data_IF_954067952729
#
_entry.id   IF_954067952729
#
_cell.length_a   1.000
_cell.length_b   1.000
_cell.length_c   1.000
_cell.angle_alpha   90.00
_cell.angle_beta   90.00
_cell.angle_gamma   90.00
#
_symmetry.space_group_name_H-M   'P 1'
#
loop_
_entity.id
_entity.type
_entity.pdbx_description
1 polymer ?
#
# COMPACT_ATOMS: atom_id res chain seq x y z
N UNK A 1 -60.41 61.28 24.35
CA UNK A 1 -59.72 61.17 24.14
C UNK A 1 -59.41 59.60 23.92
N UNK A 2 -59.66 59.12 22.82
CA UNK A 2 -59.77 57.56 23.22
C UNK A 2 -58.80 57.45 21.49
N UNK A 3 -57.67 56.63 21.66
CA UNK A 3 -56.87 56.35 20.46
C UNK A 3 -57.20 54.88 20.03
N UNK A 4 -58.19 54.54 18.74
CA UNK A 4 -58.06 53.34 18.49
C UNK A 4 -56.71 53.42 17.67
N UNK A 5 -56.51 51.73 17.90
CA UNK A 5 -55.08 51.02 17.39
C UNK A 5 -55.55 50.08 15.96
N UNK A 6 -55.68 50.45 15.31
CA UNK A 6 -56.10 49.26 14.14
C UNK A 6 -54.61 48.45 13.90
N UNK A 7 -55.18 46.89 14.00
CA UNK A 7 -53.57 45.88 13.69
C UNK A 7 -53.74 45.58 12.76
N UNK A 8 -53.34 45.63 12.07
CA UNK A 8 -53.29 45.24 10.60
C UNK A 8 -52.37 43.73 10.34
N UNK A 9 -53.08 42.83 10.17
CA UNK A 9 -52.60 41.27 10.26
C UNK A 9 -52.29 41.16 9.03
N UNK A 10 -50.87 41.20 8.24
CA UNK A 10 -49.97 40.63 7.59
C UNK A 10 -49.90 39.42 7.86
N UNK A 11 -50.70 38.43 6.64
CA UNK A 11 -50.75 37.36 6.03
C UNK A 11 -49.05 37.37 5.47
N UNK A 12 -48.21 36.44 5.99
CA UNK A 12 -46.61 36.16 5.44
C UNK A 12 -46.99 34.62 4.66
N UNK A 13 -47.27 34.69 3.61
CA UNK A 13 -47.03 33.29 2.61
C UNK A 13 -45.33 33.20 2.27
N UNK A 14 -45.47 31.89 3.16
CA UNK A 14 -43.87 31.32 2.94
C UNK A 14 -44.39 30.57 1.70
N UNK A 15 -43.38 31.07 0.68
CA UNK A 15 -42.79 30.52 -0.35
C UNK A 15 -41.36 28.99 0.16
N UNK A 16 -42.14 28.16 -0.24
CA UNK A 16 -40.90 26.71 0.08
C UNK A 16 -39.78 26.84 -1.23
N UNK A 17 -38.53 27.35 -0.45
CA UNK A 17 -37.96 27.10 -0.91
C UNK A 17 -36.81 25.88 -0.98
N UNK A 18 -37.26 24.39 -2.21
CA UNK A 18 -36.76 22.93 -2.53
C UNK A 18 -35.37 23.39 -2.36
N UNK A 19 -34.62 23.02 -1.09
CA UNK A 19 -33.32 23.18 -1.24
C UNK A 19 -33.35 21.36 -2.19
N UNK A 20 -32.70 21.78 -3.28
CA UNK A 20 -31.82 20.50 -3.71
C UNK A 20 -30.65 19.90 -2.89
N UNK A 21 -30.88 19.34 -2.82
CA UNK A 21 -29.82 17.72 -1.93
C UNK A 21 -28.30 18.27 -2.71
N UNK A 22 -27.35 18.63 -2.53
CA UNK A 22 -26.08 17.89 -3.53
C UNK A 22 -26.00 16.41 -2.98
N UNK A 23 -26.50 15.87 -4.35
CA UNK A 23 -25.70 14.12 -4.32
C UNK A 23 -24.80 14.00 -3.68
N UNK A 24 -24.53 13.43 -2.36
CA UNK A 24 -23.55 12.88 -2.10
C UNK A 24 -22.88 12.05 -3.42
N UNK A 25 -21.63 12.48 -3.89
CA UNK A 25 -21.15 11.68 -5.08
C UNK A 25 -19.60 10.45 -3.82
N UNK A 26 -20.60 10.12 -2.79
CA UNK A 26 -19.58 9.35 -1.88
C UNK A 26 -19.29 8.51 -3.01
N UNK A 27 -17.82 8.12 -2.98
CA UNK A 27 -17.03 6.61 -3.13
C UNK A 27 -17.73 5.82 -4.18
N UNK A 28 -17.77 5.56 -5.19
CA UNK A 28 -17.63 4.78 -5.64
C UNK A 28 -16.27 3.48 -5.44
N UNK A 29 -16.80 2.85 -4.84
CA UNK A 29 -15.61 1.34 -3.80
C UNK A 29 -15.89 0.56 -5.25
N UNK A 30 -14.27 0.96 -6.09
CA UNK A 30 -14.16 -0.43 -7.06
C UNK A 30 -13.98 -1.65 -6.44
N UNK A 31 -14.80 -2.26 -6.79
CA UNK A 31 -15.39 -3.72 -6.35
C UNK A 31 -13.97 -4.51 -6.40
N UNK A 32 -13.81 -4.68 -5.12
CA UNK A 32 -12.43 -5.66 -5.11
C UNK A 32 -12.58 -6.54 -5.96
N UNK A 33 -11.95 -7.37 -6.78
CA UNK A 33 -12.11 -8.48 -7.02
C UNK A 33 -10.99 -9.03 -6.29
N UNK A 34 -11.02 -9.92 -5.86
CA UNK A 34 -10.13 -11.23 -4.70
C UNK A 34 -9.57 -12.05 -5.73
N UNK A 35 -9.49 -11.62 -6.96
CA UNK A 35 -8.77 -13.06 -7.44
C UNK A 35 -7.97 -11.62 -8.79
N UNK A 36 -7.08 -10.60 -7.84
CA UNK A 36 -5.95 -10.23 -8.41
C UNK A 36 -5.01 -10.45 -7.88
N UNK A 37 -3.36 -10.38 -8.68
CA UNK A 37 -2.43 -10.52 -8.13
C UNK A 37 -1.50 -9.46 -8.88
N UNK A 38 -0.40 -9.16 -7.99
CA UNK A 38 0.54 -8.33 -8.33
C UNK A 38 1.78 -9.34 -9.24
N UNK A 39 2.19 -8.58 -10.12
CA UNK A 39 3.86 -9.26 -10.77
C UNK A 39 4.15 -8.19 -10.97
N UNK A 40 5.72 -8.45 -10.70
CA UNK A 40 6.76 -7.51 -10.07
C UNK A 40 7.66 -8.19 -11.37
N UNK A 41 8.20 -7.20 -12.15
CA UNK A 41 9.10 -7.56 -13.45
C UNK A 41 10.29 -6.90 -12.72
N UNK A 42 11.64 -8.02 -12.56
CA UNK A 42 12.91 -7.82 -12.44
C UNK A 42 14.04 -8.22 -13.37
N UNK A 43 15.19 -7.86 -13.82
CA UNK A 43 16.10 -8.03 -14.33
C UNK A 43 16.55 -9.64 -13.72
N UNK A 44 15.85 -9.79 -12.92
CA UNK A 44 16.14 -11.28 -12.27
C UNK A 44 15.04 -12.11 -12.21
N UNK A 45 14.56 -12.12 -12.80
CA UNK A 45 12.77 -12.60 -13.60
C UNK A 45 11.40 -11.70 -12.42
N UNK A 46 10.56 -13.00 -12.54
CA UNK A 46 9.03 -12.54 -12.05
C UNK A 46 9.01 -13.19 -10.43
N UNK A 47 7.79 -12.15 -10.04
CA UNK A 47 7.91 -12.57 -8.74
C UNK A 47 5.90 -12.26 -9.27
N UNK A 48 5.38 -13.21 -8.46
CA UNK A 48 4.17 -12.76 -8.37
C UNK A 48 3.50 -12.88 -6.89
N UNK A 49 2.57 -11.89 -6.42
CA UNK A 49 2.20 -11.54 -5.27
C UNK A 49 0.46 -11.89 -5.05
N UNK A 50 0.05 -12.79 -4.02
CA UNK A 50 -1.37 -12.35 -4.07
C UNK A 50 -1.70 -12.10 -2.66
N UNK A 51 -3.13 -11.19 -2.39
CA UNK A 51 -3.17 -10.83 -1.23
C UNK A 51 -4.12 -11.04 -0.74
N UNK A 52 -4.23 -10.54 0.70
CA UNK A 52 -5.10 -10.67 1.78
C UNK A 52 -5.86 -9.73 1.95
N UNK A 53 -6.96 -9.25 0.93
CA UNK A 53 -7.86 -8.41 1.72
C UNK A 53 -8.92 -8.45 2.69
N UNK A 54 -9.31 -9.81 3.13
CA UNK A 54 -9.96 -10.26 4.40
C UNK A 54 -9.22 -9.80 6.04
N UNK A 55 -7.92 -9.72 5.61
CA UNK A 55 -7.15 -9.36 6.74
C UNK A 55 -6.37 -7.69 6.95
N UNK A 56 -6.38 -7.18 5.37
CA UNK A 56 -5.68 -6.19 5.46
C UNK A 56 -6.01 -5.25 4.24
N UNK A 57 -7.14 -4.97 4.79
CA UNK A 57 -8.01 -4.07 2.97
C UNK A 57 -7.55 -2.95 2.64
N UNK A 58 -7.62 -2.21 3.68
CA UNK A 58 -6.59 -0.87 3.40
C UNK A 58 -4.84 -1.20 2.70
N UNK A 59 -4.38 -1.89 3.50
CA UNK A 59 -3.06 -2.12 2.74
C UNK A 59 -2.72 -2.93 1.59
N UNK A 60 -3.87 -3.66 1.24
CA UNK A 60 -4.21 -3.95 -0.41
C UNK A 60 -4.41 -3.12 -1.45
N UNK A 61 -5.71 -2.12 -1.20
CA UNK A 61 -5.79 -1.16 -1.77
C UNK A 61 -5.09 -0.22 -1.77
N UNK A 62 -4.17 0.15 -1.02
CA UNK A 62 -2.96 0.79 -1.10
C UNK A 62 -2.10 0.56 -2.16
N UNK A 63 -1.64 -0.61 -1.94
CA UNK A 63 -0.07 -1.53 -3.06
C UNK A 63 -0.75 -1.46 -4.46
N UNK A 64 -2.58 -2.22 -4.20
CA UNK A 64 -3.17 -2.04 -5.84
C UNK A 64 -3.16 -0.59 -6.52
N UNK A 65 -3.72 0.70 -5.94
CA UNK A 65 -3.77 1.91 -6.23
C UNK A 65 -2.13 2.23 -6.70
N UNK A 66 -0.91 1.87 -5.84
CA UNK A 66 0.15 2.21 -6.29
C UNK A 66 0.61 1.60 -7.66
N UNK A 67 0.27 0.24 -7.43
CA UNK A 67 1.31 -0.26 -8.33
C UNK A 67 -0.16 0.57 -9.81
N UNK A 68 -0.91 0.65 -9.86
CA UNK A 68 -1.80 0.72 -11.18
C UNK A 68 -1.62 2.38 -11.83
N UNK A 69 -1.00 3.33 -10.37
CA UNK A 69 -0.45 4.85 -10.81
C UNK A 69 0.65 4.59 -11.50
N UNK A 70 2.29 3.19 -11.34
CA UNK A 70 2.96 3.22 -11.76
C UNK A 70 4.22 3.37 -10.76
N UNK A 71 4.20 3.41 -9.42
CA UNK A 71 4.55 4.42 -8.42
C UNK A 71 5.77 3.26 -7.75
N UNK A 72 5.56 2.25 -8.51
CA UNK A 72 6.82 1.35 -7.85
C UNK A 72 8.19 1.12 -8.99
N UNK A 73 6.97 1.34 -10.16
CA UNK A 73 8.07 1.30 -11.45
C UNK A 73 9.62 2.18 -11.46
N UNK A 74 11.06 1.41 -11.25
CA UNK A 74 11.82 1.70 -11.39
C UNK A 74 12.18 1.84 -10.00
N UNK A 75 11.66 1.58 -8.98
CA UNK A 75 12.25 1.39 -7.23
C UNK A 75 12.84 0.90 -7.07
N UNK A 76 13.67 0.12 -6.86
CA UNK A 76 14.67 -0.56 -6.29
C UNK A 76 14.63 -1.59 -5.07
N UNK A 77 14.49 -3.19 -4.99
CA UNK A 77 14.69 -3.54 -3.22
C UNK A 77 15.97 -2.96 -2.37
N UNK A 78 16.12 -1.86 -1.96
CA UNK A 78 17.09 -1.17 -1.43
C UNK A 78 17.77 -1.51 0.15
N UNK A 79 17.17 -2.88 0.47
CA UNK A 79 17.61 -3.40 1.43
C UNK A 79 17.23 -5.42 1.34
N UNK A 80 18.55 -5.48 1.16
CA UNK A 80 18.68 -7.24 0.79
C UNK A 80 19.18 -7.85 2.07
N UNK A 81 18.38 -8.99 2.89
CA UNK A 81 19.21 -9.63 4.05
C UNK A 81 18.67 -10.71 3.59
N UNK A 82 19.67 -11.71 3.64
CA UNK A 82 20.17 -13.66 3.19
C UNK A 82 19.78 -13.97 4.04
N UNK A 83 18.42 -15.16 3.43
CA UNK A 83 18.11 -15.69 4.84
C UNK A 83 16.96 -15.06 5.46
N UNK A 84 16.22 -13.60 5.43
CA UNK A 84 15.76 -13.42 6.25
C UNK A 84 14.90 -12.11 5.22
N UNK A 85 14.87 -11.25 5.04
CA UNK A 85 13.77 -10.25 3.74
C UNK A 85 14.23 -9.75 3.12
N UNK A 86 13.87 -9.51 1.79
CA UNK A 86 14.37 -8.31 1.17
C UNK A 86 13.11 -7.39 1.06
N UNK A 87 13.09 -5.58 1.19
CA UNK A 87 12.20 -5.00 1.04
C UNK A 87 12.68 -3.67 0.00
N UNK A 88 11.39 -3.36 -0.15
CA UNK A 88 11.58 -1.79 -1.41
C UNK A 88 10.46 -1.47 -1.54
N UNK A 89 10.13 -0.56 -2.05
CA UNK A 89 8.68 0.17 -2.62
C UNK A 89 9.22 1.72 -1.97
N UNK A 90 10.52 2.32 -1.93
CA UNK A 90 10.58 3.33 -1.39
C UNK A 90 11.28 4.71 -2.54
N UNK A 91 10.27 5.26 -2.66
CA UNK A 91 10.76 6.27 -4.24
C UNK A 91 11.92 7.01 -4.34
N UNK A 92 12.96 7.01 -3.01
CA UNK A 92 14.08 7.96 -2.78
C UNK A 92 14.72 6.40 -3.44
N UNK A 93 14.75 5.38 -3.65
CA UNK A 93 15.59 4.61 -4.00
C UNK A 93 15.83 4.18 -5.70
N UNK A 94 14.84 5.25 -6.62
CA UNK A 94 15.05 5.60 -7.84
C UNK A 94 16.47 6.37 -8.29
N UNK A 95 17.19 7.35 -7.08
CA UNK A 95 17.91 8.03 -7.87
C UNK A 95 19.35 7.33 -6.95
N UNK A 96 20.31 8.05 -7.36
CA UNK A 96 21.79 7.35 -6.71
C UNK A 96 22.27 7.71 -5.47
N UNK A 97 21.59 8.59 -4.94
CA UNK A 97 21.47 9.17 -3.71
C UNK A 97 21.34 7.95 -2.86
N UNK A 98 22.12 7.00 -2.29
CA UNK A 98 21.78 5.56 -1.34
C UNK A 98 21.90 6.08 0.14
N UNK A 99 21.65 7.65 0.53
CA UNK A 99 21.85 8.09 2.01
C UNK A 99 20.77 8.27 2.43
N UNK A 100 19.71 7.98 1.60
CA UNK A 100 18.07 8.60 2.15
C UNK A 100 17.21 7.56 1.66
N UNK A 101 17.97 6.61 1.35
CA UNK A 101 16.70 4.84 1.07
C UNK A 101 16.56 4.31 2.47
N UNK A 102 15.06 4.36 1.92
CA UNK A 102 14.44 3.77 3.19
C UNK A 102 13.96 4.63 4.42
N UNK A 103 14.12 6.08 3.51
CA UNK A 103 13.14 7.40 4.30
C UNK A 103 11.85 7.63 3.78
N UNK A 104 11.89 7.25 2.27
CA UNK A 104 10.71 7.90 1.58
C UNK A 104 9.70 6.79 1.86
N UNK A 105 8.21 7.62 0.74
CA UNK A 105 6.60 7.00 0.94
C UNK A 105 6.00 7.60 -0.21
N UNK A 106 4.98 7.79 -0.11
CA UNK A 106 3.98 8.35 -1.18
C UNK A 106 3.16 9.31 -0.62
N UNK A 107 3.92 9.91 0.40
CA UNK A 107 3.23 11.55 0.74
C UNK A 107 1.96 11.32 1.50
N UNK A 108 1.98 9.95 2.23
CA UNK A 108 1.29 9.97 3.22
C UNK A 108 0.89 8.81 4.05
N UNK A 109 0.31 8.33 4.76
CA UNK A 109 0.54 6.83 5.73
C UNK A 109 -1.09 6.77 5.70
N UNK A 110 -1.01 5.41 5.97
CA UNK A 110 -2.22 4.21 6.19
C UNK A 110 -2.12 3.49 7.89
N UNK A 111 -3.28 3.41 8.49
CA UNK A 111 -3.38 2.72 9.94
C UNK A 111 -2.95 1.65 9.63
N UNK A 112 -2.13 1.21 10.34
CA UNK A 112 -2.07 -0.60 10.98
C UNK A 112 -3.30 -1.68 11.19
N UNK A 113 -3.06 -2.42 10.11
CA UNK A 113 -3.91 -3.38 9.53
C UNK A 113 -3.63 -5.00 10.66
N UNK A 114 -3.16 -5.20 12.01
CA UNK A 114 -2.33 -6.16 12.48
C UNK A 114 -3.33 -7.59 12.62
N UNK A 115 -2.89 -8.47 12.17
CA UNK A 115 -4.03 -9.70 11.97
C UNK A 115 -2.92 -10.80 12.46
N UNK A 116 -3.33 -12.31 12.66
CA UNK A 116 -2.85 -13.13 13.21
C UNK A 116 -2.39 -14.16 12.09
N UNK A 117 -2.14 -13.62 10.75
CA UNK A 117 -1.39 -14.24 9.95
C UNK A 117 0.38 -14.39 10.42
N UNK A 118 0.76 -15.46 10.42
CA UNK A 118 2.08 -15.48 10.61
C UNK A 118 3.24 -15.20 9.42
N UNK A 119 4.53 -13.97 9.83
CA UNK A 119 5.17 -14.04 8.89
C UNK A 119 6.22 -15.01 8.65
N UNK A 120 6.06 -15.91 7.51
CA UNK A 120 6.80 -17.38 7.04
C UNK A 120 7.19 -17.15 5.86
N UNK A 121 8.36 -18.09 5.41
CA UNK A 121 8.49 -17.57 3.67
C UNK A 121 7.61 -17.58 2.97
N UNK A 122 7.84 -16.49 2.34
CA UNK A 122 7.50 -15.70 1.08
C UNK A 122 6.27 -14.53 1.12
N UNK A 123 5.99 -14.42 2.93
CA UNK A 123 4.73 -13.69 3.56
C UNK A 123 5.24 -12.32 3.18
N UNK A 124 4.24 -11.41 2.51
CA UNK A 124 4.55 -9.85 2.15
C UNK A 124 3.89 -9.00 3.61
N UNK A 125 4.57 -8.09 3.64
CA UNK A 125 4.59 -7.24 4.56
C UNK A 125 4.80 -6.20 4.98
N UNK A 126 3.93 -5.31 5.55
CA UNK A 126 4.04 -3.77 5.33
C UNK A 126 5.10 -3.34 6.32
N UNK A 127 6.32 -2.88 5.67
CA UNK A 127 7.45 -2.02 6.55
C UNK A 127 6.29 -0.57 7.24
N UNK A 128 7.15 -0.01 7.96
CA UNK A 128 6.89 1.24 9.00
C UNK A 128 7.70 1.85 9.52
N UNK A 129 7.88 3.10 10.04
CA UNK A 129 9.06 3.39 10.92
C UNK A 129 8.32 2.99 12.85
N UNK A 130 8.69 3.58 13.48
CA UNK A 130 8.30 3.38 14.86
C UNK A 130 6.82 3.47 15.13
N UNK A 131 5.83 4.73 14.66
CA UNK A 131 5.05 4.76 14.72
C UNK A 131 3.76 3.32 14.08
N UNK A 132 3.29 2.67 14.48
CA UNK A 132 2.28 1.54 13.96
C UNK A 132 1.34 2.16 12.74
N UNK A 133 1.00 3.46 12.64
CA UNK A 133 0.33 4.02 11.65
C UNK A 133 0.87 4.75 10.63
N UNK A 134 2.28 4.42 10.32
CA UNK A 134 3.42 5.19 9.47
C UNK A 134 3.62 4.27 8.60
N UNK A 135 2.48 3.01 8.04
CA UNK A 135 3.03 2.87 6.87
C UNK A 135 2.49 3.46 5.78
N UNK A 136 3.37 3.23 4.88
CA UNK A 136 3.36 3.96 3.30
C UNK A 136 3.10 2.91 2.34
N UNK A 137 4.40 3.10 1.63
CA UNK A 137 4.43 2.33 0.40
C UNK A 137 5.52 1.06 0.50
N UNK A 138 6.51 1.57 1.32
CA UNK A 138 7.71 0.38 1.54
C UNK A 138 6.97 -0.78 2.20
N UNK A 139 7.34 -2.24 1.55
CA UNK A 139 7.24 -3.85 2.17
C UNK A 139 8.60 -4.12 2.11
N UNK A 140 8.20 -5.63 2.89
CA UNK A 140 9.06 -6.48 2.42
C UNK A 140 8.47 -7.96 2.30
N UNK A 141 9.28 -9.23 1.74
CA UNK A 141 9.23 -10.44 1.18
C UNK A 141 10.06 -11.17 2.87
N UNK A 142 8.92 -11.85 3.19
CA UNK A 142 9.90 -12.88 4.30
C UNK A 142 10.75 -14.23 3.29
N UNK A 143 11.98 -14.42 4.22
CA UNK A 143 12.75 -15.51 3.59
C UNK A 143 12.49 -16.73 4.39
N UNK A 144 12.09 -16.70 5.65
CA UNK A 144 12.49 -17.74 6.55
C UNK A 144 11.27 -17.27 7.50
N UNK A 145 10.69 -17.73 8.71
CA UNK A 145 9.62 -17.66 9.47
C UNK A 145 10.16 -16.30 9.97
N UNK A 146 9.70 -15.66 10.89
CA UNK A 146 10.32 -14.15 11.07
C UNK A 146 9.11 -13.94 12.59
N UNK A 147 8.45 -14.33 13.27
CA UNK A 147 7.84 -14.62 14.71
C UNK A 147 7.89 -13.03 15.45
N UNK A 148 8.82 -13.04 15.51
CA UNK A 148 8.93 -11.43 16.10
C UNK A 148 8.59 -10.59 15.47
N UNK A 149 8.15 -10.95 14.55
CA UNK A 149 7.26 -9.94 13.36
C UNK A 149 6.37 -9.75 13.59
N UNK A 150 5.10 -10.83 13.94
CA UNK A 150 3.75 -11.34 14.50
C UNK A 150 2.96 -10.32 15.08
N UNK A 151 2.05 -9.62 14.68
CA UNK A 151 1.23 -8.86 15.43
C UNK A 151 1.93 -7.60 15.78
N UNK A 152 2.66 -7.46 15.19
CA UNK A 152 3.56 -5.80 14.69
C UNK A 152 3.72 -5.28 13.57
N UNK A 153 3.86 -6.40 12.46
CA UNK A 153 3.48 -5.72 11.23
C UNK A 153 2.21 -5.96 10.68
N UNK A 154 2.00 -5.70 9.22
CA UNK A 154 0.78 -6.04 8.86
C UNK A 154 1.15 -6.88 7.50
N UNK A 155 0.29 -8.28 8.10
CA UNK A 155 0.55 -9.08 6.85
C UNK A 155 -0.41 -8.69 5.58
N UNK A 156 -0.61 -8.75 4.51
CA UNK A 156 -1.50 -8.08 3.76
C UNK A 156 -1.16 -9.30 2.21
N UNK A 157 -0.35 -10.19 2.33
CA UNK A 157 0.06 -11.39 1.29
C UNK A 157 0.90 -12.07 1.04
N UNK A 158 1.16 -12.89 0.06
CA UNK A 158 2.39 -13.43 0.02
C UNK A 158 2.73 -13.76 -1.06
N UNK A 159 4.19 -14.05 -1.73
CA UNK A 159 4.76 -14.59 -3.09
C UNK A 159 3.81 -16.13 -3.53
N UNK A 160 3.27 -16.13 -4.53
CA UNK A 160 2.95 -17.24 -5.22
C UNK A 160 3.61 -18.09 -5.98
N UNK A 161 4.54 -17.61 -6.82
CA UNK A 161 5.48 -17.45 -7.98
C UNK A 161 6.65 -16.68 -8.05
N UNK A 162 7.95 -17.33 -7.81
CA UNK A 162 9.50 -16.63 -8.24
C UNK A 162 9.88 -16.15 -6.75
N UNK A 163 9.57 -17.22 -6.23
CA UNK A 163 10.58 -17.26 -4.72
C UNK A 163 11.76 -17.48 -5.02
N UNK A 164 12.17 -18.28 -5.97
CA UNK A 164 13.53 -18.69 -5.67
C UNK A 164 14.65 -17.06 -6.65
N UNK A 165 13.51 -16.14 -7.60
CA UNK A 165 14.10 -14.79 -7.82
C UNK A 165 14.21 -14.11 -6.99
N UNK A 166 13.20 -14.02 -5.45
CA UNK A 166 13.44 -13.37 -4.15
C UNK A 166 14.60 -13.83 -3.24
N UNK A 167 15.32 -15.03 -3.29
CA UNK A 167 16.02 -15.88 -3.17
C UNK A 167 17.71 -15.50 -4.03
N UNK A 168 17.29 -14.93 -4.93
CA UNK A 168 18.77 -14.35 -5.87
C UNK A 168 18.71 -13.02 -5.26
N UNK A 169 17.67 -12.21 -5.36
CA UNK A 169 17.57 -11.01 -4.79
C UNK A 169 18.22 -11.00 -3.43
N UNK A 170 17.69 -11.22 -2.47
CA UNK A 170 18.86 -11.21 -1.55
C UNK A 170 19.91 -11.59 -1.10
N UNK A 171 20.56 -12.74 -2.15
CA UNK A 171 21.93 -12.84 -1.74
C UNK A 171 22.95 -12.51 -2.73
N UNK A 172 22.58 -10.78 -3.57
CA UNK A 172 23.25 -9.93 -4.11
C UNK A 172 24.15 -9.55 -3.11
N UNK A 173 25.57 -9.03 -3.90
CA UNK A 173 26.31 -7.99 -3.29
C UNK A 173 25.73 -7.05 -2.93
N UNK A 174 26.18 -6.93 -1.07
CA UNK A 174 25.87 -5.53 -0.23
C UNK A 174 26.31 -4.87 0.51
N UNK A 175 26.53 -3.78 0.44
CA UNK A 175 26.73 -2.46 1.28
C UNK A 175 26.76 -3.08 2.97
N UNK A 176 27.37 -2.26 4.15
CA UNK A 176 27.16 -2.42 5.48
C UNK A 176 25.48 -2.08 6.07
N UNK A 177 24.51 -1.43 4.82
CA UNK A 177 23.46 -1.16 5.52
C UNK A 177 22.69 -1.95 4.68
N UNK A 178 22.99 -2.87 4.35
CA UNK A 178 21.95 -4.32 3.05
C UNK A 178 21.58 -3.97 2.19
N UNK A 179 21.85 -2.35 1.70
CA UNK A 179 21.59 -1.66 0.28
C UNK A 179 22.49 -2.47 -1.03
N UNK A 180 21.75 -3.45 -1.91
CA UNK A 180 22.61 -3.89 -3.00
C UNK A 180 23.75 -3.18 -3.51
N UNK A 181 24.95 -3.27 -4.21
CA UNK A 181 25.95 -2.92 -4.84
C UNK A 181 25.37 -2.50 -6.32
N UNK A 182 24.83 -3.31 -6.74
CA UNK A 182 24.04 -2.79 -8.11
C UNK A 182 22.59 -2.87 -7.81
N UNK A 183 21.63 -1.69 -8.31
CA UNK A 183 20.41 -1.13 -7.74
C UNK A 183 19.64 -2.65 -8.39
N UNK A 184 18.71 -3.15 -8.28
CA UNK A 184 17.56 -4.25 -8.51
C UNK A 184 16.50 -3.48 -8.57
N UNK A 185 16.01 -2.78 -9.79
CA UNK A 185 14.62 -2.28 -9.75
C UNK A 185 13.62 -3.01 -9.94
N UNK A 186 12.51 -2.72 -9.95
CA UNK A 186 11.20 -3.12 -9.53
C UNK A 186 11.10 -2.51 -11.39
N UNK A 187 11.36 -3.41 -12.84
CA UNK A 187 11.09 -2.83 -13.74
C UNK A 187 9.75 -2.38 -14.06
N UNK A 188 9.02 -3.09 -13.42
CA UNK A 188 7.59 -3.36 -14.13
C UNK A 188 7.22 -3.41 -13.07
N UNK A 189 5.10 -2.87 -11.93
CA UNK A 189 4.34 -3.52 -11.41
C UNK A 189 3.13 -3.53 -11.78
N UNK A 190 2.51 -4.47 -11.91
CA UNK A 190 1.40 -4.93 -12.71
C UNK A 190 0.29 -5.55 -11.83
N UNK A 191 -0.82 -4.82 -11.81
CA UNK A 191 -2.17 -5.95 -10.92
C UNK A 191 -2.97 -6.51 -11.78
N UNK A 192 -3.01 -7.79 -12.36
CA UNK A 192 -4.04 -8.32 -13.35
C UNK A 192 -4.83 -9.70 -12.55
N UNK A 193 -5.95 -10.23 -13.28
CA UNK A 193 -6.58 -11.00 -13.14
C UNK A 193 -5.52 -12.01 -12.64
N UNK A 194 -6.02 -13.28 -11.91
CA UNK A 194 -4.87 -13.91 -11.78
C UNK A 194 -5.02 -15.64 -12.75
N UNK A 195 -6.22 -14.93 -13.49
CA UNK A 195 -6.60 -16.17 -14.32
C UNK A 195 -5.33 -15.69 -15.86
N UNK A 196 -4.61 -14.88 -15.77
CA UNK A 196 -3.70 -13.99 -16.99
C UNK A 196 -2.26 -14.81 -16.68
N UNK A 197 -2.22 -15.16 -15.04
CA UNK A 197 -1.00 -15.94 -15.26
C UNK A 197 -0.27 -16.62 -16.04
#
# INVERSE_FOLDING_TARGET
MRDVVIVFMATLLFAGCGGKKADDESKKEIPQTTDEVAVIQTRMGEIVLEFFPDVAPQHVNNFKKLARAGFYDGITFHRVIPGYIIQGGDPNSRDDDRSNDGLGGPGYTIPAEFNDRPHLRGTLSMARGQDPNSAGSQFFICLRPAPLLDGKYTVFGQVIKGIDVVDRIANVPRDIRDNPLEPIPMEKVTIVPRSQL
#
